data_IF_523188880599
#
_entry.id   IF_523188880599
#
_cell.length_a   1.000
_cell.length_b   1.000
_cell.length_c   1.000
_cell.angle_alpha   90.00
_cell.angle_beta   90.00
_cell.angle_gamma   90.00
#
_symmetry.space_group_name_H-M   'P 1'
#
loop_
_entity.id
_entity.type
_entity.pdbx_description
1 polymer ?
#
# COMPACT_ATOMS: atom_id res chain seq x y z
N UNK A 1 -14.35 4.58 22.04
CA UNK A 1 -14.28 2.98 21.37
C UNK A 1 -14.72 3.70 19.73
N UNK A 2 -15.75 4.25 19.50
CA UNK A 2 -16.37 4.49 18.12
C UNK A 2 -15.34 5.23 17.20
N UNK A 3 -14.65 6.52 17.60
CA UNK A 3 -13.53 6.94 17.02
C UNK A 3 -12.59 5.73 16.12
N UNK A 4 -12.14 5.20 16.95
CA UNK A 4 -10.57 4.58 17.01
C UNK A 4 -11.30 3.08 15.37
N UNK A 5 -12.54 2.85 15.83
CA UNK A 5 -13.23 1.97 15.22
C UNK A 5 -13.42 2.43 13.71
N UNK A 6 -13.76 3.51 13.45
CA UNK A 6 -13.86 4.89 12.60
C UNK A 6 -12.58 4.83 11.97
N UNK A 7 -11.64 5.49 12.46
CA UNK A 7 -10.20 5.63 11.89
C UNK A 7 -9.72 4.27 11.01
N UNK A 8 -10.04 3.03 12.10
CA UNK A 8 -9.45 1.83 11.22
C UNK A 8 -9.87 1.31 9.96
N UNK A 9 -11.28 1.94 9.79
CA UNK A 9 -12.58 1.50 8.78
C UNK A 9 -12.09 2.41 7.86
N UNK A 10 -11.64 3.66 7.81
CA UNK A 10 -10.95 4.62 6.97
C UNK A 10 -9.40 4.55 6.62
N UNK A 11 -8.74 3.49 6.93
CA UNK A 11 -7.85 3.23 6.82
C UNK A 11 -7.48 2.48 5.43
N UNK A 12 -8.73 1.49 6.49
CA UNK A 12 -8.94 0.09 5.07
C UNK A 12 -9.64 0.47 3.71
N UNK A 13 -10.28 1.69 4.38
CA UNK A 13 -11.03 2.27 2.66
C UNK A 13 -10.05 2.47 2.07
N UNK A 14 -9.47 3.67 2.40
CA UNK A 14 -8.19 4.16 1.44
C UNK A 14 -7.43 3.00 0.83
N UNK A 15 -7.23 2.21 1.92
CA UNK A 15 -6.25 0.85 1.04
C UNK A 15 -6.95 -0.22 0.13
N UNK A 16 -7.84 -0.05 0.12
CA UNK A 16 -9.35 -0.87 -1.12
C UNK A 16 -9.14 0.31 -2.05
N UNK A 17 -9.04 2.16 -2.13
CA UNK A 17 -9.22 2.94 -3.21
C UNK A 17 -8.09 2.97 -3.70
N UNK A 18 -6.67 2.15 -2.85
CA UNK A 18 -5.32 3.05 -3.85
C UNK A 18 -5.14 1.50 -4.57
N UNK A 19 -6.00 0.01 -4.34
CA UNK A 19 -6.18 -1.31 -5.10
C UNK A 19 -7.01 -0.99 -5.93
N UNK A 20 -7.90 -0.45 -6.03
CA UNK A 20 -8.81 -0.37 -6.87
C UNK A 20 -8.54 0.95 -8.24
N UNK A 21 -7.44 1.40 -7.82
CA UNK A 21 -6.84 2.59 -8.50
C UNK A 21 -5.52 2.09 -9.45
N UNK A 22 -5.43 0.69 -8.91
CA UNK A 22 -4.62 -0.63 -9.52
C UNK A 22 -3.21 0.35 -9.34
N UNK A 23 -2.84 1.55 -8.97
CA UNK A 23 -1.34 1.81 -8.57
C UNK A 23 -1.13 1.09 -6.89
N UNK A 24 -1.63 0.62 -6.18
CA UNK A 24 -1.57 0.12 -5.12
C UNK A 24 -1.10 -1.43 -5.24
N UNK A 25 -2.21 -2.03 -6.34
CA UNK A 25 -1.88 -3.44 -6.97
C UNK A 25 -0.68 -3.55 -7.16
N UNK A 26 -0.13 -2.51 -8.62
CA UNK A 26 1.47 -2.66 -9.02
C UNK A 26 2.35 -2.91 -8.13
N UNK A 27 2.43 -1.88 -6.71
CA UNK A 27 3.18 -1.61 -5.53
C UNK A 27 3.43 -2.96 -4.81
N UNK A 28 2.08 -3.65 -4.91
CA UNK A 28 1.67 -4.77 -3.86
C UNK A 28 2.31 -5.61 -4.81
N UNK A 29 2.52 -6.12 -5.91
CA UNK A 29 2.97 -7.12 -7.00
C UNK A 29 4.77 -7.04 -6.74
N UNK A 30 4.78 -6.14 -6.54
CA UNK A 30 6.64 -5.41 -6.99
C UNK A 30 7.26 -5.69 -5.43
N UNK A 31 6.13 -5.28 -4.29
CA UNK A 31 6.71 -5.86 -3.18
C UNK A 31 6.81 -7.48 -2.57
N UNK A 32 5.69 -8.20 -3.54
CA UNK A 32 5.39 -9.83 -3.02
C UNK A 32 6.91 -10.00 -4.11
N UNK A 33 6.85 -9.73 -5.22
CA UNK A 33 8.31 -10.01 -5.54
C UNK A 33 9.64 -10.09 -4.99
N UNK A 34 9.55 -8.83 -4.67
CA UNK A 34 10.86 -8.92 -3.26
C UNK A 34 10.86 -9.66 -2.21
N UNK A 35 9.82 -9.85 -1.63
CA UNK A 35 9.71 -10.73 -1.02
C UNK A 35 9.45 -12.27 -1.27
N UNK A 36 9.28 -12.52 -2.19
CA UNK A 36 10.07 -14.25 -2.96
C UNK A 36 11.50 -14.19 -2.99
N UNK A 37 11.88 -12.99 -3.85
CA UNK A 37 13.53 -12.57 -4.03
C UNK A 37 14.40 -12.84 -2.46
N UNK A 38 13.92 -12.34 -1.49
CA UNK A 38 14.58 -12.20 -0.32
C UNK A 38 15.32 -10.98 -0.57
N UNK A 39 15.08 -10.27 -0.97
CA UNK A 39 15.33 -9.03 -1.21
C UNK A 39 15.62 -8.16 0.22
N UNK A 40 16.22 -7.40 0.92
CA UNK A 40 16.17 -7.08 1.83
C UNK A 40 15.38 -6.39 2.09
N UNK A 41 14.37 -5.91 4.07
CA UNK A 41 13.38 -4.99 4.04
C UNK A 41 13.67 -3.79 3.53
N UNK A 42 14.82 -3.40 3.32
CA UNK A 42 15.32 -1.75 3.52
C UNK A 42 14.46 -1.70 1.68
N UNK A 43 14.75 -2.69 0.90
CA UNK A 43 14.33 -2.42 -0.67
C UNK A 43 12.71 -2.27 -0.99
N UNK A 44 11.46 -2.45 0.74
CA UNK A 44 10.73 -2.08 0.46
C UNK A 44 9.93 -0.68 0.59
N UNK A 45 11.06 0.18 0.45
CA UNK A 45 11.00 1.52 0.87
C UNK A 45 10.75 2.57 -0.69
N UNK A 46 11.82 2.06 -1.65
CA UNK A 46 11.66 2.35 -3.03
C UNK A 46 10.25 1.81 -3.43
N UNK A 47 9.44 0.58 -3.58
CA UNK A 47 8.08 0.44 -4.41
C UNK A 47 7.09 1.58 -3.09
N UNK A 48 7.55 1.48 -1.89
CA UNK A 48 6.52 2.28 -1.43
C UNK A 48 6.35 3.70 -1.42
N UNK A 49 7.83 4.20 -1.21
CA UNK A 49 8.04 5.83 -1.70
C UNK A 49 7.33 5.81 -3.28
N UNK A 50 7.73 5.63 -4.47
CA UNK A 50 7.56 5.89 -5.88
C UNK A 50 5.48 5.49 -5.64
N UNK A 51 5.40 4.74 -5.31
CA UNK A 51 3.38 4.23 -5.38
C UNK A 51 3.26 5.73 -4.37
N UNK A 52 4.11 5.99 -3.48
CA UNK A 52 3.27 7.09 -2.47
C UNK A 52 3.70 8.61 -3.15
N UNK A 53 4.36 8.81 -4.24
CA UNK A 53 4.57 9.84 -4.96
C UNK A 53 3.39 9.90 -6.26
N UNK A 54 3.21 8.34 -7.29
CA UNK A 54 2.42 8.55 -8.08
C UNK A 54 1.29 8.58 -7.50
N UNK A 55 0.86 7.51 -6.32
CA UNK A 55 -0.67 8.55 -5.95
C UNK A 55 -0.69 10.02 -5.42
N UNK A 56 -0.07 10.44 -5.11
CA UNK A 56 -0.07 11.71 -4.85
C UNK A 56 0.11 12.45 -6.01
N UNK A 57 0.49 12.03 -7.22
CA UNK A 57 0.30 12.71 -8.37
C UNK A 57 -1.01 12.54 -9.12
N UNK A 58 -1.27 11.48 -8.70
CA UNK A 58 -2.85 10.90 -9.30
C UNK A 58 -3.67 11.72 -8.67
N UNK A 59 -3.89 12.03 -7.11
CA UNK A 59 -4.71 12.64 -6.12
C UNK A 59 -5.07 14.21 -6.30
N UNK A 60 -3.73 14.73 -6.56
CA UNK A 60 -3.42 16.28 -6.12
C UNK A 60 -4.26 16.67 -7.72
N UNK A 61 -5.22 17.42 -7.08
CA UNK A 61 -6.75 17.76 -7.20
C UNK A 61 -7.85 17.56 -7.10
N UNK A 62 -8.23 16.03 -6.91
CA UNK A 62 -9.54 15.55 -6.51
C UNK A 62 -9.73 15.88 -5.08
N UNK A 63 -10.00 17.41 -5.20
CA UNK A 63 -10.73 18.09 -3.63
C UNK A 63 -12.16 17.60 -3.80
N UNK A 64 -12.82 17.15 -4.18
CA UNK A 64 -14.46 16.51 -4.44
C UNK A 64 -15.10 15.41 -4.25
N UNK A 65 -14.08 14.38 -3.89
CA UNK A 65 -14.26 13.12 -3.84
C UNK A 65 -14.41 12.63 -1.93
N UNK A 66 -15.36 13.34 -1.26
CA UNK A 66 -15.59 12.58 0.47
C UNK A 66 -14.10 12.62 0.93
N UNK A 67 -14.55 12.28 2.26
CA UNK A 67 -13.14 12.28 3.12
C UNK A 67 -11.81 11.90 2.67
N UNK A 68 -12.27 10.15 2.58
CA UNK A 68 -11.09 9.41 2.60
C UNK A 68 -10.06 9.94 1.24
N UNK A 69 -10.78 10.40 0.03
CA UNK A 69 -10.07 10.79 -1.03
C UNK A 69 -9.10 12.31 -0.47
N UNK A 70 -9.82 13.07 0.13
CA UNK A 70 -9.30 14.30 0.92
C UNK A 70 -7.99 13.75 1.71
N UNK A 71 -8.04 12.96 2.29
CA UNK A 71 -6.83 12.07 3.23
C UNK A 71 -5.63 11.66 2.42
N UNK A 72 -6.03 11.19 1.07
CA UNK A 72 -5.55 10.67 -0.06
C UNK A 72 -4.12 11.98 -0.15
N UNK A 73 -4.42 12.83 -0.36
CA UNK A 73 -4.12 14.66 -0.80
C UNK A 73 -2.94 14.71 0.25
N UNK A 74 -2.84 14.30 1.30
CA UNK A 74 -2.19 14.01 2.50
C UNK A 74 -1.11 13.18 1.71
N UNK A 75 -0.23 13.23 1.67
CA UNK A 75 1.55 12.27 1.18
C UNK A 75 2.22 11.38 2.52
N UNK A 76 1.83 12.05 3.72
CA UNK A 76 2.22 11.38 4.84
C UNK A 76 1.26 10.06 5.32
N UNK A 77 0.29 10.33 4.84
CA UNK A 77 -0.95 8.78 5.04
C UNK A 77 -1.06 7.91 3.88
N UNK A 78 -0.72 8.69 2.91
CA UNK A 78 -0.72 7.86 1.31
C UNK A 78 1.03 7.19 1.59
N UNK A 79 1.82 7.42 2.34
CA UNK A 79 2.99 6.50 2.29
C UNK A 79 3.04 5.72 3.76
N UNK A 80 2.40 6.22 4.62
CA UNK A 80 1.95 4.86 5.45
C UNK A 80 1.16 3.28 5.26
N UNK A 81 -0.36 4.09 3.83
CA UNK A 81 -0.94 3.25 3.30
C UNK A 81 0.18 2.48 2.38
N UNK A 82 0.81 2.84 1.49
CA UNK A 82 2.04 2.24 0.75
C UNK A 82 2.36 1.35 1.94
N UNK A 83 3.58 1.67 2.56
CA UNK A 83 4.12 0.32 3.48
C UNK A 83 3.08 0.20 3.69
N UNK A 84 1.87 -0.05 4.34
CA UNK A 84 0.96 -1.68 4.73
C UNK A 84 1.21 -2.57 3.50
N UNK A 85 0.55 -1.75 2.38
CA UNK A 85 0.40 -2.42 1.30
C UNK A 85 1.62 -2.99 0.62
N UNK A 86 2.97 -2.75 0.91
CA UNK A 86 4.00 -2.99 0.40
C UNK A 86 4.58 -4.52 1.78
N UNK A 87 4.16 -4.05 2.90
CA UNK A 87 4.30 -5.26 3.96
C UNK A 87 3.77 -6.23 3.97
N UNK A 88 2.12 -6.01 3.29
CA UNK A 88 1.38 -7.19 2.42
C UNK A 88 2.17 -8.33 1.87
N UNK A 89 2.23 -7.26 0.73
CA UNK A 89 2.80 -8.25 -0.51
C UNK A 89 4.08 -8.75 0.30
N UNK A 90 5.01 -7.78 0.32
CA UNK A 90 6.29 -8.60 0.70
C UNK A 90 5.83 -9.77 1.76
N UNK A 91 5.08 -10.09 2.41
CA UNK A 91 4.83 -10.69 3.72
C UNK A 91 4.55 -12.16 2.68
N UNK A 92 3.11 -12.06 1.81
CA UNK A 92 2.56 -12.43 0.87
C UNK A 92 3.37 -13.21 -0.03
N UNK A 93 5.08 -12.76 -0.70
CA UNK A 93 5.90 -13.39 -1.44
C UNK A 93 6.48 -14.03 -0.80
N UNK A 94 6.85 -13.75 0.92
CA UNK A 94 7.79 -14.67 1.39
C UNK A 94 7.02 -15.83 2.31
N UNK A 95 5.96 -16.19 2.16
CA UNK A 95 4.87 -16.99 2.31
C UNK A 95 4.88 -17.74 1.09
N UNK A 96 4.92 -17.56 0.15
CA UNK A 96 4.61 -17.99 -1.16
C UNK A 96 5.83 -18.74 -1.57
N UNK A 97 6.84 -18.25 -0.97
CA UNK A 97 8.17 -18.88 -1.17
C UNK A 97 8.18 -20.10 -0.44
N UNK A 98 8.06 -19.78 1.04
CA UNK A 98 7.93 -21.25 2.17
C UNK A 98 6.72 -22.06 1.96
N UNK A 99 5.57 -22.07 1.39
CA UNK A 99 4.95 -22.89 0.38
C UNK A 99 5.64 -23.76 -1.07
N UNK A 100 6.31 -23.06 -1.71
CA UNK A 100 6.77 -23.29 -3.03
C UNK A 100 8.19 -24.07 -2.30
N UNK A 101 8.96 -23.62 -1.02
CA UNK A 101 9.76 -24.63 -1.21
C UNK A 101 9.60 -26.19 -0.64
N UNK A 102 8.59 -26.87 -0.50
CA UNK A 102 7.93 -28.27 -0.11
C UNK A 102 7.98 -29.18 -1.41
N UNK A 103 8.51 -28.46 -2.67
CA UNK A 103 8.68 -29.74 -3.78
C UNK A 103 10.04 -30.03 -3.73
#
# INVERSE_FOLDING_TARGET
>A
MVRIARLIGFFFSAVGVELASGVGLVALVVAALLGWKRAGVHWLLAPAVAGAIAAQTMFAGVSTGGKVVNAMSNGAFQLIVYIFICLAGYGLGALARRAGGKT
#
